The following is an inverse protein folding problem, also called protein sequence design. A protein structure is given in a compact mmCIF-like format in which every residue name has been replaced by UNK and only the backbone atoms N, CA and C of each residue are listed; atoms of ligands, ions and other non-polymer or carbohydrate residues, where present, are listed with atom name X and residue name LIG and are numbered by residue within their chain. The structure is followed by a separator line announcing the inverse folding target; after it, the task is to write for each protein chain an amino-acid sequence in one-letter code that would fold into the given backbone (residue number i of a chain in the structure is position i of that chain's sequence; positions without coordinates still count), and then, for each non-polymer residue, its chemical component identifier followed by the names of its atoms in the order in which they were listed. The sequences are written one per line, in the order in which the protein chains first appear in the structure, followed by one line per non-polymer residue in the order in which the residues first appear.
data_IF_037346973518
#
_entry.id   IF_037346973518
#
_cell.length_a   1.000
_cell.length_b   1.000
_cell.length_c   1.000
_cell.angle_alpha   90.00
_cell.angle_beta   90.00
_cell.angle_gamma   90.00
#
_symmetry.space_group_name_H-M   'P 1'
#
loop_
_entity.id
_entity.type
_entity.pdbx_description
1 polymer ?
#
# COMPACT_ATOMS: atom_id res chain seq x y z
N UNK A 1 -3.76 43.22 -35.38
CA UNK A 1 -5.19 42.71 -34.22
C UNK A 1 -5.60 41.39 -34.25
N UNK A 2 -6.06 40.95 -35.68
CA UNK A 2 -6.83 39.61 -36.26
C UNK A 2 -5.89 38.84 -36.56
N UNK A 3 -4.54 38.42 -36.75
CA UNK A 3 -3.47 37.94 -37.71
C UNK A 3 -3.13 37.35 -35.78
N UNK A 4 -2.82 37.90 -35.07
CA UNK A 4 -1.95 37.21 -33.86
C UNK A 4 -3.25 36.07 -33.12
N UNK A 5 -4.55 36.49 -33.23
CA UNK A 5 -5.58 35.46 -32.61
C UNK A 5 -5.46 34.05 -33.54
N UNK A 6 -5.82 34.67 -34.91
CA UNK A 6 -5.78 33.24 -35.90
C UNK A 6 -4.43 32.37 -35.50
N UNK A 7 -3.24 32.61 -35.52
CA UNK A 7 -2.26 31.89 -34.87
C UNK A 7 -2.27 31.24 -33.97
N UNK A 8 -2.89 31.98 -32.58
CA UNK A 8 -2.72 31.33 -31.38
C UNK A 8 -3.95 30.72 -31.14
N UNK A 9 -5.15 30.28 -32.02
CA UNK A 9 -6.33 29.61 -32.24
C UNK A 9 -5.76 27.97 -32.93
N UNK A 10 -4.94 28.37 -33.60
CA UNK A 10 -4.37 27.63 -34.26
C UNK A 10 -3.27 26.55 -33.60
N UNK A 11 -2.56 27.31 -32.49
CA UNK A 11 -1.57 27.04 -31.69
C UNK A 11 -2.44 26.01 -30.77
N UNK A 12 -3.41 26.40 -30.11
CA UNK A 12 -3.91 26.06 -29.25
C UNK A 12 -4.72 24.70 -29.55
N UNK A 13 -5.27 24.68 -30.92
CA UNK A 13 -5.98 23.34 -31.46
C UNK A 13 -5.38 21.84 -31.97
N UNK A 14 -3.99 22.30 -32.54
CA UNK A 14 -3.23 20.89 -32.29
C UNK A 14 -2.52 20.75 -31.06
N UNK A 15 -2.23 21.52 -30.48
CA UNK A 15 -1.58 20.81 -28.95
C UNK A 15 -2.72 20.20 -28.36
N UNK A 16 -3.68 20.63 -28.24
CA UNK A 16 -5.06 19.93 -27.60
C UNK A 16 -5.28 18.45 -28.26
N UNK A 17 -5.09 18.28 -29.76
CA UNK A 17 -4.99 17.46 -30.26
C UNK A 17 -4.10 16.38 -29.99
N UNK A 18 -2.65 16.74 -29.93
CA UNK A 18 -1.49 16.30 -29.22
C UNK A 18 -1.74 15.63 -27.86
N UNK A 19 -1.85 16.88 -26.67
CA UNK A 19 -2.34 16.06 -25.44
C UNK A 19 -3.94 14.93 -25.49
N UNK A 20 -4.83 15.08 -26.09
CA UNK A 20 -5.56 13.89 -26.39
C UNK A 20 -5.09 12.78 -26.75
N UNK A 21 -4.38 13.20 -27.93
CA UNK A 21 -3.86 11.35 -28.61
C UNK A 21 -2.39 11.13 -27.40
N UNK A 22 -2.16 11.74 -27.05
CA UNK A 22 -1.03 11.36 -25.99
C UNK A 22 -1.79 11.20 -24.30
N UNK A 23 -2.89 11.50 -24.16
CA UNK A 23 -3.57 11.06 -22.76
C UNK A 23 -4.03 9.61 -23.51
N UNK A 24 -4.99 9.59 -24.42
CA UNK A 24 -5.60 8.18 -24.52
C UNK A 24 -4.83 7.81 -24.93
N UNK A 25 -3.12 6.94 -25.31
CA UNK A 25 -1.94 6.21 -25.56
C UNK A 25 -1.62 6.21 -24.13
N UNK A 26 -1.45 7.03 -23.16
CA UNK A 26 -1.06 6.85 -22.11
C UNK A 26 -2.31 5.77 -21.06
N UNK A 27 -3.44 6.15 -21.39
CA UNK A 27 -4.73 5.69 -20.95
C UNK A 27 -4.42 4.04 -21.64
N UNK A 28 -4.68 4.20 -22.68
CA UNK A 28 -4.34 2.75 -23.06
C UNK A 28 -2.97 2.23 -22.75
N UNK A 29 -2.34 2.47 -22.44
CA UNK A 29 -0.99 1.91 -22.00
C UNK A 29 -1.35 1.85 -20.65
N UNK A 30 -1.75 2.02 -19.68
CA UNK A 30 -2.07 1.77 -18.41
C UNK A 30 -2.95 1.03 -18.56
N UNK A 31 -4.30 0.82 -18.83
CA UNK A 31 -4.92 -0.31 -19.04
C UNK A 31 -4.35 -1.75 -19.22
N UNK A 32 -3.43 -1.78 -20.18
CA UNK A 32 -2.79 -3.15 -21.33
C UNK A 32 -2.01 -3.20 -20.00
N UNK A 33 -1.07 -2.21 -19.10
CA UNK A 33 0.01 -2.51 -17.93
C UNK A 33 -0.90 -3.30 -16.88
N UNK A 34 -2.00 -2.44 -16.37
CA UNK A 34 -2.96 -3.31 -15.66
C UNK A 34 -3.74 -4.50 -16.01
N UNK A 35 -3.72 -5.09 -17.51
CA UNK A 35 -4.27 -6.21 -18.17
C UNK A 35 -3.48 -7.20 -18.00
N UNK A 36 -2.20 -7.44 -18.13
CA UNK A 36 -1.55 -8.17 -18.20
C UNK A 36 -1.05 -9.39 -17.08
N UNK A 37 -1.82 -9.47 -15.82
CA UNK A 37 -1.26 -9.72 -14.28
C UNK A 37 -2.64 -10.82 -13.97
N UNK A 38 -3.87 -10.99 -14.73
CA UNK A 38 -4.52 -11.97 -14.02
C UNK A 38 -5.53 -12.82 -15.07
N UNK A 39 -5.93 -13.99 -14.44
CA UNK A 39 -6.90 -14.59 -15.62
C UNK A 39 -8.22 -13.62 -16.25
N UNK A 40 -8.27 -12.88 -15.79
CA UNK A 40 -9.45 -11.67 -16.57
C UNK A 40 -8.62 -11.48 -18.20
N UNK A 41 -7.20 -11.07 -17.88
CA UNK A 41 -6.63 -11.38 -19.25
C UNK A 41 -6.87 -11.74 -20.03
N UNK A 42 -6.77 -13.27 -20.37
CA UNK A 42 -7.41 -14.11 -21.19
C UNK A 42 -8.88 -14.23 -21.74
N UNK A 43 -9.46 -13.62 -20.68
CA UNK A 43 -10.95 -13.21 -20.91
C UNK A 43 -11.14 -12.48 -21.80
N UNK A 44 -10.72 -11.11 -21.47
CA UNK A 44 -10.26 -9.87 -22.29
C UNK A 44 -9.63 -9.79 -23.90
N UNK A 45 -8.64 -10.90 -23.90
CA UNK A 45 -7.99 -11.08 -24.79
C UNK A 45 -8.91 -12.02 -25.97
N UNK A 46 -9.54 -12.80 -25.68
CA UNK A 46 -11.15 -13.18 -26.25
C UNK A 46 -12.27 -12.35 -26.45
N UNK A 47 -12.53 -11.57 -25.50
CA UNK A 47 -13.61 -10.43 -26.20
C UNK A 47 -12.95 -9.64 -26.91
N UNK A 48 -11.57 -9.03 -27.19
CA UNK A 48 -11.34 -8.42 -28.08
C UNK A 48 -11.31 -9.04 -29.47
N UNK A 49 -10.91 -10.03 -29.64
CA UNK A 49 -10.50 -11.01 -31.02
C UNK A 49 -12.11 -11.65 -31.37
N UNK A 50 -13.06 -11.91 -30.44
CA UNK A 50 -14.58 -11.85 -31.29
C UNK A 50 -15.40 -10.61 -31.71
N UNK A 51 -14.61 -9.18 -31.32
CA UNK A 51 -15.33 -7.72 -31.47
C UNK A 51 -14.10 -7.53 -32.93
N UNK A 52 -13.04 -8.17 -33.07
CA UNK A 52 -12.40 -8.14 -34.38
C UNK A 52 -12.92 -9.18 -35.18
N UNK A 53 -13.08 -10.48 -35.22
CA UNK A 53 -14.28 -10.89 -36.02
C UNK A 53 -15.56 -10.27 -36.53
N UNK A 54 -15.79 -10.14 -35.57
CA UNK A 54 -17.29 -8.91 -35.77
C UNK A 54 -16.76 -8.26 -36.99
N UNK A 55 -16.15 -7.00 -36.28
CA UNK A 55 -15.81 -6.25 -37.22
C UNK A 55 -14.99 -6.33 -38.60
N UNK A 56 -14.34 -7.65 -38.69
CA UNK A 56 -14.15 -8.35 -40.11
C UNK A 56 -15.67 -8.53 -40.77
N UNK A 57 -15.94 -9.48 -40.06
CA UNK A 57 -17.72 -9.88 -40.98
C UNK A 57 -18.33 -8.90 -41.21
N UNK A 58 -18.57 -7.92 -40.46
CA UNK A 58 -19.45 -6.57 -40.78
C UNK A 58 -18.68 -5.97 -42.16
N UNK A 59 -17.25 -5.37 -42.26
CA UNK A 59 -16.75 -5.05 -43.20
C UNK A 59 -16.74 -5.58 -44.45
N UNK A 60 -16.73 -6.94 -44.71
CA UNK A 60 -16.62 -7.71 -45.39
C UNK A 60 -18.37 -8.23 -45.76
N UNK A 61 -19.59 -7.70 -44.88
CA UNK A 61 -20.86 -8.45 -45.32
C UNK A 61 -21.02 -9.66 -45.78
N UNK A 62 -19.91 -10.36 -44.41
CA UNK A 62 -20.36 -11.76 -44.26
C UNK A 62 -21.63 -12.12 -43.83
N UNK A 63 -22.72 -12.45 -44.66
CA UNK A 63 -24.36 -12.43 -43.86
C UNK A 63 -24.36 -13.27 -43.11
N UNK A 64 -23.70 -14.63 -43.20
CA UNK A 64 -24.00 -15.61 -42.21
C UNK A 64 -23.43 -15.86 -41.14
N UNK A 65 -21.99 -15.36 -41.27
CA UNK A 65 -21.91 -14.92 -40.53
C UNK A 65 -21.92 -13.59 -38.87
N UNK A 66 -22.19 -13.03 -39.47
CA UNK A 66 -23.19 -12.41 -38.63
C UNK A 66 -24.50 -12.57 -38.42
N UNK A 67 -25.52 -13.20 -38.89
CA UNK A 67 -26.16 -13.92 -37.60
C UNK A 67 -26.11 -15.27 -37.05
N UNK A 68 -25.10 -15.77 -37.12
CA UNK A 68 -24.44 -16.82 -36.21
C UNK A 68 -23.66 -16.67 -35.14
N UNK A 69 -22.82 -15.06 -35.47
CA UNK A 69 -22.30 -14.71 -34.57
C UNK A 69 -22.93 -13.65 -33.54
N UNK A 70 -24.11 -13.18 -33.62
CA UNK A 70 -25.78 -12.76 -33.25
C UNK A 70 -26.16 -13.15 -32.07
N UNK A 71 -26.36 -14.52 -32.78
CA UNK A 71 -26.71 -15.44 -32.02
C UNK A 71 -26.24 -16.19 -30.50
N UNK A 72 -25.17 -16.57 -31.02
CA UNK A 72 -24.10 -16.77 -30.11
C UNK A 72 -23.99 -16.16 -28.67
N UNK A 73 -23.60 -14.68 -29.28
CA UNK A 73 -23.38 -12.99 -28.70
C UNK A 73 -24.28 -13.34 -27.09
N UNK A 74 -25.58 -13.35 -27.42
CA UNK A 74 -26.41 -13.42 -26.43
C UNK A 74 -26.02 -14.70 -24.94
N UNK A 75 -25.98 -15.53 -25.97
CA UNK A 75 -25.95 -16.81 -24.51
C UNK A 75 -23.65 -16.26 -24.11
N UNK A 76 -22.83 -16.05 -24.63
CA UNK A 76 -21.78 -15.41 -24.24
C UNK A 76 -21.76 -14.53 -23.23
N UNK A 77 -22.54 -13.43 -23.36
CA UNK A 77 -22.60 -12.40 -22.61
C UNK A 77 -23.22 -12.78 -21.12
N UNK A 78 -24.45 -13.65 -21.13
CA UNK A 78 -24.84 -14.16 -20.40
C UNK A 78 -24.23 -15.20 -19.64
N UNK A 79 -23.09 -16.47 -20.13
CA UNK A 79 -21.93 -17.13 -19.37
C UNK A 79 -21.17 -16.14 -18.84
N UNK A 80 -20.56 -15.32 -19.68
CA UNK A 80 -19.38 -13.86 -19.25
C UNK A 80 -20.24 -13.91 -17.69
N UNK A 81 -21.76 -13.48 -17.69
CA UNK A 81 -21.56 -12.28 -16.65
C UNK A 81 -21.93 -13.14 -15.61
N UNK A 82 -22.53 -14.63 -15.32
CA UNK A 82 -21.98 -15.88 -14.45
C UNK A 82 -21.03 -15.80 -13.57
N UNK A 83 -20.25 -15.98 -14.86
CA UNK A 83 -18.38 -16.42 -14.51
C UNK A 83 -17.83 -15.24 -14.11
N UNK A 84 -18.21 -13.77 -13.93
CA UNK A 84 -17.78 -12.38 -13.44
C UNK A 84 -18.42 -11.94 -12.46
N UNK A 85 -19.43 -12.53 -12.38
CA UNK A 85 -19.98 -12.59 -10.72
C UNK A 85 -19.69 -12.66 -9.50
N UNK A 86 -18.56 -12.98 -9.30
CA UNK A 86 -17.42 -13.21 -8.09
C UNK A 86 -16.92 -11.83 -7.87
N UNK A 87 -15.74 -11.36 -9.42
CA UNK A 87 -15.27 -10.41 -9.57
C UNK A 87 -15.78 -9.25 -9.36
N UNK A 88 -17.03 -9.13 -9.89
CA UNK A 88 -17.80 -7.79 -9.62
C UNK A 88 -18.00 -7.66 -8.29
N UNK A 89 -18.80 -9.00 -7.62
CA UNK A 89 -18.83 -8.84 -6.02
C UNK A 89 -17.60 -8.63 -5.43
N UNK A 90 -16.63 -8.93 -5.78
CA UNK A 90 -15.04 -8.57 -4.79
C UNK A 90 -15.25 -6.82 -5.01
N UNK A 91 -14.91 -6.32 -6.22
CA UNK A 91 -14.98 -5.03 -7.01
C UNK A 91 -15.94 -3.85 -5.87
N UNK A 92 -16.93 -4.44 -5.87
CA UNK A 92 -18.46 -4.13 -5.21
C UNK A 92 -17.92 -3.89 -3.54
N UNK A 93 -17.49 -4.95 -3.23
CA UNK A 93 -16.80 -4.98 -1.47
C UNK A 93 -15.73 -4.14 -1.48
N UNK A 94 -14.87 -4.28 -2.59
CA UNK A 94 -13.86 -3.11 -1.86
C UNK A 94 -14.58 -1.64 -2.13
N UNK A 95 -15.16 -1.43 -3.05
CA UNK A 95 -15.93 0.18 -3.19
C UNK A 95 -16.74 0.22 -1.85
N UNK A 96 -17.61 -0.79 -1.41
CA UNK A 96 -18.19 -0.65 -0.31
C UNK A 96 -17.43 -0.47 1.14
N UNK A 97 -15.91 -0.94 1.24
CA UNK A 97 -15.40 -0.94 1.84
C UNK A 97 -14.59 0.63 2.86
N UNK A 98 -15.24 1.55 1.96
CA UNK A 98 -14.90 2.89 2.29
C UNK A 98 -13.49 3.40 2.13
N UNK A 99 -12.38 2.33 1.83
CA UNK A 99 -11.15 2.48 1.70
C UNK A 99 -10.55 3.86 1.25
N UNK A 100 -11.56 4.09 0.07
CA UNK A 100 -10.81 5.23 -0.99
C UNK A 100 -11.19 7.05 -0.16
N UNK A 101 -11.45 6.93 0.72
CA UNK A 101 -12.29 8.29 1.29
C UNK A 101 -12.04 8.48 2.24
N UNK A 102 -10.90 7.13 3.16
CA UNK A 102 -10.51 7.90 4.41
C UNK A 102 -9.69 8.41 4.71
N UNK A 103 -9.73 9.48 5.21
CA UNK A 103 -8.83 10.60 5.84
C UNK A 103 -7.21 10.36 6.25
N UNK A 104 -6.20 9.63 5.29
CA UNK A 104 -5.30 8.51 5.28
C UNK A 104 -4.34 9.10 7.03
N UNK A 105 -4.29 10.46 7.37
CA UNK A 105 -3.74 11.10 8.55
C UNK A 105 -4.23 10.50 9.92
N UNK A 106 -5.20 10.84 10.41
CA UNK A 106 -6.07 11.06 11.66
C UNK A 106 -5.94 9.26 11.87
N UNK A 107 -6.04 8.53 10.85
CA UNK A 107 -6.27 6.80 10.53
C UNK A 107 -5.15 6.42 11.07
N UNK A 108 -3.86 6.97 10.54
CA UNK A 108 -2.61 6.35 11.02
C UNK A 108 -1.44 6.63 12.28
N UNK A 109 -2.24 8.30 12.78
CA UNK A 109 -1.92 8.76 14.22
C UNK A 109 -2.34 7.92 15.25
N UNK A 110 -4.04 7.57 14.79
CA UNK A 110 -4.30 6.23 16.20
C UNK A 110 -3.70 5.26 16.07
N UNK A 111 -3.31 4.53 14.83
CA UNK A 111 -2.43 3.41 14.49
C UNK A 111 -1.17 3.32 15.19
N UNK A 112 -0.62 4.27 15.27
CA UNK A 112 1.32 4.89 16.38
C UNK A 112 0.57 5.07 17.58
N UNK A 113 -0.07 5.47 17.57
CA UNK A 113 -0.97 5.51 19.49
C UNK A 113 -1.34 4.55 19.51
N UNK A 114 -1.48 3.45 19.20
CA UNK A 114 -2.19 1.68 19.56
C UNK A 114 -0.70 1.48 19.64
N UNK A 115 0.51 1.22 18.98
CA UNK A 115 1.46 0.61 18.61
C UNK A 115 2.40 1.24 20.29
N UNK A 116 2.23 2.80 20.30
CA UNK A 116 3.57 3.12 21.20
C UNK A 116 2.68 2.51 22.98
N UNK A 117 1.11 2.82 22.93
CA UNK A 117 0.38 2.14 23.93
C UNK A 117 0.80 0.70 24.23
N UNK A 118 1.03 -0.07 23.16
CA UNK A 118 1.05 -1.33 23.26
C UNK A 118 2.79 -2.03 23.70
N UNK A 119 3.58 -0.68 23.02
CA UNK A 119 5.08 -0.79 23.84
C UNK A 119 4.74 -0.72 25.08
N UNK A 120 4.67 0.21 25.47
CA UNK A 120 4.37 0.67 27.23
C UNK A 120 3.99 -0.55 27.92
N UNK A 121 3.06 -1.16 27.57
CA UNK A 121 2.02 -1.96 28.55
C UNK A 121 3.11 -3.53 28.21
N UNK A 122 3.77 -3.53 27.33
CA UNK A 122 4.80 -4.73 27.19
C UNK A 122 6.22 -4.10 28.05
N UNK A 123 6.84 -2.74 27.87
CA UNK A 123 7.85 -2.44 28.43
C UNK A 123 7.69 -2.57 30.07
N UNK A 124 6.12 -1.88 30.69
CA UNK A 124 6.02 -2.44 32.18
C UNK A 124 6.39 -4.15 32.40
N UNK A 125 5.89 -4.75 31.65
CA UNK A 125 5.58 -6.04 31.79
C UNK A 125 7.02 -6.90 31.20
N UNK A 126 8.20 -5.78 30.72
CA UNK A 126 9.74 -6.80 30.08
C UNK A 126 9.11 -7.49 29.38
N UNK A 127 8.60 -7.81 28.53
CA UNK A 127 8.18 -8.78 26.96
C UNK A 127 8.75 -7.91 25.99
N UNK A 128 9.44 -8.82 25.01
CA UNK A 128 10.15 -8.18 23.79
C UNK A 128 8.66 -8.09 22.58
N UNK A 129 9.30 -6.72 22.15
CA UNK A 129 8.34 -6.50 21.03
C UNK A 129 9.41 -6.24 20.09
N UNK A 130 8.81 -6.52 18.52
CA UNK A 130 9.16 -6.24 17.54
C UNK A 130 8.40 -6.19 16.21
N UNK A 131 8.23 -4.74 15.55
CA UNK A 131 7.57 -4.09 14.81
C UNK A 131 7.87 -3.73 13.68
N UNK A 132 8.30 -3.50 12.68
CA UNK A 132 8.68 -3.47 11.45
C UNK A 132 7.41 -2.51 10.68
N UNK A 133 7.90 -1.26 10.56
CA UNK A 133 6.94 -0.39 9.82
C UNK A 133 7.69 -0.42 8.47
N UNK A 134 7.19 -0.39 7.24
CA UNK A 134 7.97 -0.40 5.85
C UNK A 134 7.28 0.47 5.66
N UNK A 135 8.34 1.34 4.93
CA UNK A 135 7.93 2.43 3.96
C UNK A 135 8.30 2.87 2.71
N UNK A 136 9.38 2.79 1.73
CA UNK A 136 9.24 2.90 0.27
C UNK A 136 9.59 1.28 0.20
N UNK A 137 10.87 0.30 0.81
CA UNK A 137 10.70 -0.97 0.07
C UNK A 137 10.15 -1.87 0.70
N UNK A 138 9.38 -2.80 -0.47
CA UNK A 138 8.90 -4.06 -0.06
C UNK A 138 9.00 -5.38 0.38
N UNK A 139 8.84 -5.35 1.65
CA UNK A 139 9.56 -6.32 2.55
C UNK A 139 9.04 -7.64 2.64
N UNK A 140 8.64 -8.08 0.88
CA UNK A 140 7.44 -9.27 0.59
C UNK A 140 8.27 -10.36 0.97
N UNK A 141 9.80 -10.37 0.87
CA UNK A 141 10.79 -11.68 1.35
C UNK A 141 10.88 -11.97 2.69
N UNK A 142 10.59 -10.67 3.66
CA UNK A 142 10.33 -11.12 5.20
C UNK A 142 8.93 -11.34 5.79
N UNK A 143 7.51 -10.98 4.79
CA UNK A 143 6.50 -10.79 4.98
C UNK A 143 5.94 -12.81 4.74
N UNK A 144 6.65 -13.15 3.81
CA UNK A 144 6.33 -14.37 3.01
C UNK A 144 7.04 -15.40 4.46
N UNK A 145 8.31 -14.98 4.96
CA UNK A 145 8.48 -15.73 6.27
C UNK A 145 7.66 -16.53 7.57
N UNK A 146 6.52 -14.93 7.84
CA UNK A 146 5.50 -15.36 8.90
C UNK A 146 4.19 -15.49 8.35
N UNK A 147 3.52 -14.86 9.30
CA UNK A 147 1.95 -15.99 9.17
C UNK A 147 1.11 -14.75 8.87
N UNK A 148 0.68 -14.81 7.88
CA UNK A 148 -0.21 -13.56 7.13
C UNK A 148 -1.69 -13.12 7.86
N UNK A 149 -1.61 -12.35 8.70
CA UNK A 149 -2.65 -11.71 9.54
C UNK A 149 -3.94 -10.60 8.51
N UNK A 150 -3.34 -9.75 8.29
CA UNK A 150 -4.26 -8.53 7.38
C UNK A 150 -5.09 -8.32 8.14
N UNK A 151 -4.62 -8.05 9.55
CA UNK A 151 -5.53 -7.00 10.52
C UNK A 151 -5.13 -6.03 10.66
N UNK A 152 -6.44 -4.92 11.02
CA UNK A 152 -6.12 -4.04 11.74
C UNK A 152 -5.35 -3.49 12.82
N UNK A 153 -4.48 -2.46 13.30
CA UNK A 153 -3.51 -1.93 13.92
C UNK A 153 -4.68 -1.82 15.15
N UNK A 154 -4.47 -2.77 16.87
CA UNK A 154 -4.65 -2.48 18.03
C UNK A 154 -3.88 -2.74 18.89
N UNK A 155 -4.08 -2.23 20.06
CA UNK A 155 -3.10 -2.20 21.32
C UNK A 155 -3.10 -3.79 21.92
N UNK A 156 -4.13 -3.93 22.32
CA UNK A 156 -4.89 -5.22 22.21
C UNK A 156 -4.26 -6.44 21.22
N UNK A 157 -4.46 -6.07 20.22
CA UNK A 157 -4.06 -7.37 19.07
C UNK A 157 -2.32 -7.71 19.45
N UNK A 158 -1.91 -6.34 19.23
CA UNK A 158 0.05 -6.37 19.59
C UNK A 158 0.10 -7.06 20.73
N UNK A 159 -0.66 -6.41 21.67
CA UNK A 159 0.11 -7.11 22.82
C UNK A 159 -0.61 -8.92 23.38
N UNK A 160 -1.37 -9.08 22.55
CA UNK A 160 -1.93 -10.47 22.32
C UNK A 160 -0.83 -11.08 21.72
N UNK A 161 -0.32 -10.66 20.28
CA UNK A 161 1.22 -11.58 19.32
C UNK A 161 2.10 -11.67 20.14
N UNK A 162 2.17 -10.28 21.24
CA UNK A 162 3.38 -10.62 21.74
C UNK A 162 3.12 -11.00 23.65
N UNK A 163 1.94 -12.09 23.94
CA UNK A 163 1.96 -12.38 24.95
C UNK A 163 2.67 -13.85 25.06
N UNK A 164 2.28 -14.34 26.00
CA UNK A 164 3.15 -15.26 26.47
C UNK A 164 2.84 -16.61 26.18
N UNK A 165 4.06 -17.90 25.51
CA UNK A 165 3.40 -18.86 25.10
C UNK A 165 2.61 -19.24 24.22
N UNK A 166 2.78 -17.62 22.84
CA UNK A 166 1.63 -17.25 21.79
C UNK A 166 2.69 -18.37 20.59
N UNK A 167 2.34 -18.85 19.86
CA UNK A 167 3.25 -19.01 18.52
C UNK A 167 3.58 -17.60 17.84
N UNK A 168 3.01 -17.04 18.25
CA UNK A 168 3.15 -15.44 16.87
C UNK A 168 4.31 -14.93 17.90
N UNK A 169 4.71 -14.81 19.10
CA UNK A 169 5.60 -14.34 19.73
C UNK A 169 7.41 -13.84 19.08
N UNK A 170 7.52 -14.91 18.28
CA UNK A 170 9.00 -15.05 18.16
C UNK A 170 9.20 -14.91 16.73
N UNK A 171 9.07 -13.62 16.48
CA UNK A 171 9.64 -12.95 15.21
C UNK A 171 9.12 -11.65 15.58
N UNK A 172 9.07 -10.84 14.20
CA UNK A 172 8.23 -9.67 13.80
C UNK A 172 6.90 -9.65 13.71
N UNK A 173 6.59 -8.57 14.00
CA UNK A 173 5.18 -8.17 13.22
C UNK A 173 5.88 -6.98 12.18
N UNK A 174 5.02 -7.18 11.11
CA UNK A 174 5.29 -6.51 9.98
C UNK A 174 3.93 -5.55 9.50
N UNK A 175 4.37 -4.42 9.76
CA UNK A 175 3.47 -3.00 9.41
C UNK A 175 3.55 -2.84 7.65
N UNK A 176 2.12 -2.42 7.53
CA UNK A 176 2.59 -2.03 6.16
C UNK A 176 1.02 -0.90 5.84
N UNK A 177 1.06 0.17 5.26
CA UNK A 177 0.04 1.09 5.18
C UNK A 177 -1.07 1.08 6.18
N UNK A 178 -0.71 0.91 7.42
CA UNK A 178 -1.48 1.18 8.92
C UNK A 178 -2.21 -0.65 9.06
N UNK A 179 -1.85 -1.41 8.31
CA UNK A 179 -2.31 -2.89 8.52
C UNK A 179 -1.31 -3.91 9.05
N UNK A 180 -1.55 -4.78 10.01
CA UNK A 180 -0.65 -5.87 10.44
C UNK A 180 -0.26 -6.48 9.24
N UNK A 181 0.27 -6.68 8.29
CA UNK A 181 0.17 -7.38 7.24
C UNK A 181 0.44 -8.85 7.96
N UNK A 182 1.45 -9.39 8.45
CA UNK A 182 2.33 -10.74 8.81
C UNK A 182 2.73 -10.47 10.31
N UNK A 183 2.46 -11.62 11.28
CA UNK A 183 3.67 -11.89 12.65
C UNK A 183 4.49 -13.44 12.93
N UNK A 184 5.45 -13.16 12.99
CA UNK A 184 6.34 -13.82 13.66
C UNK A 184 7.30 -14.36 12.50
N UNK A 185 7.26 -12.43 11.39
CA UNK A 185 8.52 -12.98 10.75
C UNK A 185 9.41 -12.64 10.88
N UNK A 186 11.14 -13.99 10.54
CA UNK A 186 12.10 -13.95 10.37
C UNK A 186 12.73 -12.61 10.02
N UNK A 187 13.62 -12.08 10.84
CA UNK A 187 14.09 -10.76 10.05
C UNK A 187 15.80 -11.20 10.16
N UNK A 188 16.82 -10.45 8.97
CA UNK A 188 17.86 -10.63 8.96
C UNK A 188 18.87 -10.00 10.16
N UNK A 189 19.84 -10.86 10.51
CA UNK A 189 20.33 -9.67 11.96
C UNK A 189 21.73 -9.34 11.32
N UNK A 190 21.83 -8.01 11.93
CA UNK A 190 23.47 -7.87 11.72
C UNK A 190 24.35 -8.00 11.90
N UNK A 191 25.72 -8.16 11.17
CA UNK A 191 26.73 -9.09 11.83
C UNK A 191 27.76 -7.77 12.26
N UNK A 192 27.10 -6.33 12.84
CA UNK A 192 27.82 -5.25 13.15
C UNK A 192 28.59 -5.68 14.42
N UNK A 193 30.15 -5.52 14.25
CA UNK A 193 30.94 -5.96 15.65
C UNK A 193 30.41 -4.49 16.69
N UNK A 194 30.22 -3.41 16.44
CA UNK A 194 30.26 -2.22 17.21
C UNK A 194 28.85 -2.43 18.21
N UNK A 195 28.28 -3.04 17.85
CA UNK A 195 26.44 -3.46 18.51
C UNK A 195 27.13 -3.55 20.32
N UNK A 196 26.79 -2.75 21.32
CA UNK A 196 26.89 -3.15 22.52
C UNK A 196 26.54 -4.75 22.72
N UNK A 197 27.46 -5.19 23.31
CA UNK A 197 27.32 -7.06 23.71
C UNK A 197 26.49 -7.11 24.36
N UNK A 198 25.72 -6.36 25.20
CA UNK A 198 24.31 -6.28 25.89
C UNK A 198 23.01 -6.19 24.88
N UNK A 199 23.03 -6.37 23.66
CA UNK A 199 21.93 -6.58 22.86
C UNK A 199 21.47 -7.58 22.37
N UNK A 200 20.68 -7.93 22.62
CA UNK A 200 19.83 -9.21 22.65
C UNK A 200 19.56 -9.04 21.01
N UNK A 201 19.02 -10.62 20.44
CA UNK A 201 18.93 -10.86 19.20
C UNK A 201 17.84 -10.32 18.69
N UNK A 202 16.53 -9.72 19.46
CA UNK A 202 15.71 -8.72 18.98
C UNK A 202 16.39 -7.12 18.30
N UNK A 203 17.40 -6.80 18.91
CA UNK A 203 17.80 -5.65 18.40
C UNK A 203 19.09 -5.69 17.58
N UNK A 204 19.38 -6.92 17.26
CA UNK A 204 20.35 -7.32 16.15
C UNK A 204 19.26 -7.25 14.81
N UNK A 205 18.46 -8.21 14.68
CA UNK A 205 17.29 -8.03 13.82
C UNK A 205 16.77 -7.03 13.21
N UNK A 206 16.55 -6.12 14.21
CA UNK A 206 15.51 -4.30 14.24
C UNK A 206 17.12 -4.06 13.48
N UNK A 207 18.35 -3.89 14.17
CA UNK A 207 19.42 -3.07 13.46
C UNK A 207 19.69 -3.78 11.75
N UNK A 208 19.57 -5.30 11.30
CA UNK A 208 20.16 -5.81 10.16
C UNK A 208 18.59 -5.56 9.17
N UNK A 209 17.79 -5.21 9.66
CA UNK A 209 16.29 -5.05 8.97
C UNK A 209 16.92 -3.36 8.69
N UNK A 210 17.25 -2.61 9.07
CA UNK A 210 17.28 -1.22 8.66
C UNK A 210 18.87 -1.24 7.94
N UNK A 211 19.41 -1.77 7.67
CA UNK A 211 20.82 -1.91 6.93
C UNK A 211 20.24 -2.47 5.48
N UNK A 212 19.35 -3.34 5.39
CA UNK A 212 19.05 -3.97 4.11
C UNK A 212 17.43 -2.86 3.61
N UNK A 213 17.40 -1.91 4.61
CA UNK A 213 16.34 -1.88 4.15
C UNK A 213 15.85 -0.50 4.31
N UNK A 214 15.00 0.38 4.38
CA UNK A 214 14.31 1.57 4.59
C UNK A 214 13.46 1.70 5.67
N UNK A 215 12.77 0.82 6.42
CA UNK A 215 12.44 0.52 7.26
C UNK A 215 12.83 0.85 8.71
N UNK A 216 11.90 0.99 9.55
CA UNK A 216 11.66 1.53 10.72
C UNK A 216 10.88 0.70 11.47
N UNK A 217 12.07 0.19 12.79
CA UNK A 217 11.90 -0.84 13.32
C UNK A 217 11.52 -0.22 14.56
N UNK A 218 10.29 -0.23 15.20
CA UNK A 218 10.43 -0.37 17.38
C UNK A 218 10.49 -1.79 17.90
N UNK A 219 11.36 -1.76 18.78
CA UNK A 219 12.00 -2.55 19.71
C UNK A 219 11.84 -2.01 21.41
N UNK A 220 11.16 -3.37 22.23
CA UNK A 220 10.83 -3.62 23.39
C UNK A 220 11.99 -4.41 24.23
N UNK A 221 12.76 -4.42 24.87
CA UNK A 221 13.89 -5.36 25.19
C UNK A 221 13.20 -6.09 26.37
N UNK A 222 13.00 -7.50 26.32
CA UNK A 222 12.72 -8.29 26.92
C UNK A 222 13.33 -8.51 28.47
N UNK A 223 14.82 -7.74 28.57
CA UNK A 223 15.70 -7.41 29.55
C UNK A 223 15.22 -6.63 30.43
N UNK A 224 15.51 -5.53 29.91
CA UNK A 224 15.12 -4.46 30.34
C UNK A 224 13.90 -3.59 30.50
N UNK A 225 13.06 -3.66 29.66
CA UNK A 225 12.28 -3.10 29.10
C UNK A 225 12.15 -2.13 28.51
N UNK A 226 13.03 -1.19 28.20
CA UNK A 226 13.97 -0.36 27.24
C UNK A 226 13.04 -0.51 25.74
N UNK A 227 12.37 0.97 25.42
CA UNK A 227 11.69 1.16 24.17
C UNK A 227 12.77 1.77 23.25
N UNK A 228 12.95 1.20 22.06
CA UNK A 228 14.17 1.15 21.24
C UNK A 228 13.41 1.77 19.77
N UNK A 229 14.25 2.18 19.08
CA UNK A 229 14.34 2.58 17.52
C UNK A 229 15.13 2.18 16.63
N UNK A 230 15.24 1.48 15.77
CA UNK A 230 16.31 1.12 14.26
C UNK A 230 15.88 1.39 13.14
N UNK A 231 16.71 2.37 12.39
CA UNK A 231 16.11 2.78 10.91
C UNK A 231 17.75 3.66 10.54
N UNK A 232 17.50 3.39 9.42
CA UNK A 232 19.00 4.12 8.98
C UNK A 232 20.43 3.86 9.29
N UNK A 233 20.71 2.31 9.27
CA UNK A 233 21.58 1.70 9.81
C UNK A 233 21.83 1.67 11.68
N UNK A 234 21.15 2.54 12.25
CA UNK A 234 21.21 3.01 13.52
C UNK A 234 20.16 2.67 14.98
N UNK A 235 20.93 2.53 15.61
CA UNK A 235 19.63 1.97 17.25
C UNK A 235 20.11 2.78 17.51
N UNK A 236 18.39 3.86 18.40
CA UNK A 236 18.47 4.53 18.60
C UNK A 236 18.06 3.79 20.47
N UNK A 237 18.25 3.78 21.32
CA UNK A 237 18.24 3.08 22.52
C UNK A 237 17.81 3.54 23.78
N UNK A 238 16.81 2.89 24.49
CA UNK A 238 16.38 3.75 25.54
C UNK A 238 15.33 5.22 25.68
N UNK A 239 14.85 4.79 24.61
CA UNK A 239 13.58 6.13 24.33
C UNK A 239 12.63 6.30 25.38
N UNK A 240 11.93 7.30 25.53
CA UNK A 240 10.81 7.35 26.49
C UNK A 240 10.01 7.44 25.56
N UNK A 241 8.43 7.00 25.60
CA UNK A 241 7.43 7.02 25.19
C UNK A 241 7.30 7.86 24.29
N UNK A 242 7.32 8.82 24.64
CA UNK A 242 6.22 9.96 23.83
C UNK A 242 7.80 10.51 22.77
N UNK A 243 9.24 10.18 22.99
CA UNK A 243 10.17 10.48 22.11
C UNK A 243 10.32 9.31 21.18
N UNK A 244 9.81 8.19 21.25
CA UNK A 244 9.43 7.02 20.56
C UNK A 244 8.18 7.65 19.46
N UNK A 245 7.26 8.29 20.29
CA UNK A 245 6.28 8.66 19.28
C UNK A 245 6.24 9.46 18.29
N UNK A 246 6.73 10.75 18.55
CA UNK A 246 7.07 11.64 17.96
C UNK A 246 8.42 11.18 16.98
N UNK A 247 9.55 11.00 17.28
CA UNK A 247 10.33 10.14 16.33
C UNK A 247 9.49 9.30 15.06
N UNK A 248 8.32 8.47 15.63
CA UNK A 248 7.89 7.43 14.75
C UNK A 248 6.91 8.20 13.83
N UNK A 249 6.71 9.17 14.08
CA UNK A 249 5.42 10.04 13.87
C UNK A 249 6.06 10.73 12.49
N UNK A 250 7.72 11.51 12.51
CA UNK A 250 7.76 12.28 11.85
C UNK A 250 8.37 11.50 10.92
N UNK A 251 9.56 10.36 10.80
CA UNK A 251 9.56 9.19 10.08
C UNK A 251 8.66 8.46 9.26
N UNK A 252 7.39 8.11 9.66
CA UNK A 252 6.25 7.83 9.05
C UNK A 252 5.79 8.63 8.10
N UNK A 253 6.08 10.24 8.24
CA UNK A 253 5.78 11.31 7.08
C UNK A 253 4.21 11.69 7.73
N UNK A 254 3.81 11.32 8.49
CA UNK A 254 2.43 12.09 9.37
C UNK A 254 2.45 13.55 8.87
N UNK A 255 3.51 14.20 10.19
CA UNK A 255 3.57 15.38 9.98
C UNK A 255 3.73 16.31 9.11
N UNK A 256 4.36 16.24 7.88
CA UNK A 256 4.19 16.94 6.57
C UNK A 256 3.58 17.06 6.36
N UNK A 257 1.92 16.16 5.89
CA UNK A 257 0.84 16.68 5.62
C UNK A 257 0.16 17.47 5.55
N UNK A 258 -0.29 17.61 7.69
CA UNK A 258 -0.91 18.69 7.97
C UNK A 258 -0.66 20.33 7.68
N UNK A 259 0.91 20.42 7.57
CA UNK A 259 0.91 21.68 7.37
C UNK A 259 0.92 22.19 5.51
N UNK A 260 0.86 21.44 4.65
CA UNK A 260 0.86 21.52 3.56
C UNK A 260 -1.17 22.16 3.52
N UNK A 261 -1.86 21.17 3.93
CA UNK A 261 -3.35 21.43 3.79
C UNK A 261 -3.59 22.46 4.59
N UNK A 262 -3.02 22.71 5.80
CA UNK A 262 -3.40 23.91 6.71
C UNK A 262 -2.87 25.31 5.81
N UNK A 263 -1.75 25.08 5.56
CA UNK A 263 -1.19 26.65 4.23
C UNK A 263 -1.95 26.94 3.25
N UNK A 264 -2.54 25.52 2.50
CA UNK A 264 -3.60 25.45 1.36
C UNK A 264 -4.93 26.55 1.92
N UNK A 265 -5.48 25.93 2.99
CA UNK A 265 -6.46 26.74 3.37
C UNK A 265 -6.64 28.04 3.77
N UNK A 266 -5.73 28.41 4.76
CA UNK A 266 -5.29 29.58 4.72
C UNK A 266 -4.87 30.57 3.87
N UNK A 267 -3.73 30.40 2.82
CA UNK A 267 -4.21 30.97 1.31
C UNK A 267 -5.76 31.71 0.50
N UNK A 268 -6.34 30.24 0.42
CA UNK A 268 -7.67 30.44 -0.20
C UNK A 268 -8.17 31.39 0.63
N UNK A 269 -8.14 31.90 1.99
CA UNK A 269 -9.22 32.81 2.59
C UNK A 269 -8.59 34.04 2.86
N UNK A 270 -7.24 34.22 2.47
CA UNK A 270 -6.53 35.73 2.08
C UNK A 270 -6.94 36.06 0.87
N UNK A 271 -7.23 35.23 -0.04
CA UNK A 271 -7.35 36.00 -1.38
C UNK A 271 -8.83 36.39 -2.07
N UNK A 272 -9.92 36.01 -0.95
CA UNK A 272 -11.33 36.48 -0.61
C UNK A 272 -11.67 37.51 0.13
N UNK A 273 -11.00 38.02 1.11
CA UNK A 273 -10.82 39.20 1.93
C UNK A 273 -10.27 40.51 1.55
#
# INVERSE_FOLDING_TARGET
MQFIRTVFTLYTDYIRHILDIALLAFLIYKTYEILIQTQAAQLLKGALSLLVIYAIAFVFQLQTLLWLLKTITAGIVIGAAIVFQPELRKIFLKIGQGSWLRNNTLSKQRHIDATITAAEILSEKKRGLLIVFARRNNLKDIIDTGIRLNAEISSSLIVTIFGHDTPLHDGAIIVQNGIIVAAGCFLPLSEQQDIRKSFGTRHRAALGTSEETDAVVLIVSEETGAISLAYDSRLYYDLSSTDALHQLEHLLDLTIRDTKEQRGAEHEQNELA
#
